data_IF_450518383129
#
_entry.id   IF_450518383129
#
_cell.length_a   1.000
_cell.length_b   1.000
_cell.length_c   1.000
_cell.angle_alpha   90.00
_cell.angle_beta   90.00
_cell.angle_gamma   90.00
#
_symmetry.space_group_name_H-M   'P 1'
#
loop_
_entity.id
_entity.type
_entity.pdbx_description
1 polymer ?
#
# COMPACT_ATOMS: atom_id res chain seq x y z
N UNK A 1 -1.40 23.69 -8.19
CA UNK A 1 -0.51 23.43 -7.33
C UNK A 1 -0.10 21.89 -7.10
N UNK A 2 0.76 21.62 -7.62
CA UNK A 2 1.37 20.04 -7.79
C UNK A 2 1.09 19.47 -6.18
N UNK A 3 0.09 18.67 -6.21
CA UNK A 3 0.10 17.63 -5.10
C UNK A 3 1.09 16.43 -4.85
N UNK A 4 2.08 17.52 -4.58
CA UNK A 4 3.70 16.80 -3.78
C UNK A 4 3.04 15.49 -3.19
N UNK A 5 2.68 14.29 -2.76
CA UNK A 5 2.25 13.20 -1.44
C UNK A 5 3.93 12.92 -1.34
N UNK A 6 4.72 13.55 -0.22
CA UNK A 6 5.97 12.96 0.18
C UNK A 6 5.85 11.60 0.62
N UNK A 7 4.63 11.15 0.93
CA UNK A 7 4.49 9.39 1.09
C UNK A 7 3.92 8.68 0.48
N UNK A 8 4.33 8.45 -0.92
CA UNK A 8 3.74 7.53 -1.80
C UNK A 8 4.59 6.14 -1.19
N UNK A 9 3.69 4.85 -0.70
CA UNK A 9 4.29 3.51 -0.35
C UNK A 9 5.03 3.60 -1.31
N UNK A 10 6.24 2.66 -0.80
CA UNK A 10 7.35 2.05 -1.34
C UNK A 10 6.94 0.52 -2.36
N UNK A 11 5.24 -0.29 -2.26
CA UNK A 11 4.99 -1.14 -2.65
C UNK A 11 3.36 -1.69 -1.76
N UNK A 12 2.86 -2.24 -2.80
CA UNK A 12 1.36 -3.05 -2.13
C UNK A 12 1.57 -4.46 -2.60
N UNK A 13 0.97 -5.06 -2.34
CA UNK A 13 0.69 -6.89 -2.39
C UNK A 13 -0.55 -6.49 -2.50
N UNK A 14 -1.42 -7.18 -3.01
CA UNK A 14 -2.37 -7.18 -3.70
C UNK A 14 -3.39 -8.93 -3.62
N UNK A 15 -4.37 -9.09 -3.06
CA UNK A 15 -4.97 -10.64 -2.48
C UNK A 15 -6.36 -10.15 -2.92
N UNK A 16 -6.96 -11.60 -3.57
CA UNK A 16 -8.36 -11.41 -3.79
C UNK A 16 -8.54 -12.26 -2.55
N UNK A 17 -9.97 -11.61 -2.11
CA UNK A 17 -10.61 -12.48 -1.08
C UNK A 17 -12.42 -12.46 -1.41
N UNK A 18 -13.16 -12.97 -0.93
CA UNK A 18 -14.15 -13.16 -0.30
C UNK A 18 -14.81 -11.94 0.06
N UNK A 19 -15.46 -10.79 -0.45
CA UNK A 19 -15.86 -9.50 -0.33
C UNK A 19 -14.72 -8.23 -0.65
N UNK A 20 -14.06 -8.64 -1.50
CA UNK A 20 -12.85 -7.77 -2.52
C UNK A 20 -11.47 -7.86 -2.12
N UNK A 21 -10.81 -6.90 -2.41
CA UNK A 21 -9.42 -6.96 -2.71
C UNK A 21 -8.61 -6.45 -1.15
N UNK A 22 -7.90 -6.98 -0.77
CA UNK A 22 -7.25 -7.22 0.66
C UNK A 22 -5.75 -6.43 0.23
N UNK A 23 -4.88 -5.27 0.23
CA UNK A 23 -3.66 -4.82 -0.08
C UNK A 23 -2.88 -4.40 1.85
N UNK A 24 -1.72 -5.33 1.32
CA UNK A 24 -0.31 -5.18 2.21
C UNK A 24 0.06 -3.81 1.57
N UNK A 25 0.68 -2.89 2.22
CA UNK A 25 1.15 -1.83 2.00
C UNK A 25 2.59 -1.18 2.71
N UNK A 26 3.66 -1.38 2.03
CA UNK A 26 4.79 -0.60 2.60
C UNK A 26 5.04 0.43 2.41
N UNK A 27 5.05 1.38 3.78
CA UNK A 27 5.42 2.89 3.64
C UNK A 27 6.33 2.85 3.03
N UNK A 28 6.55 4.36 2.69
CA UNK A 28 7.37 5.28 1.81
C UNK A 28 9.24 4.72 2.00
N UNK A 29 9.32 4.78 3.29
CA UNK A 29 10.96 4.22 3.43
C UNK A 29 11.45 2.66 3.64
N UNK A 30 10.18 2.21 3.63
CA UNK A 30 10.36 0.66 3.55
C UNK A 30 10.55 -0.15 5.26
N UNK A 31 9.64 0.59 5.99
CA UNK A 31 9.99 1.33 7.42
C UNK A 31 9.00 0.25 8.30
N UNK A 32 7.67 0.42 7.99
CA UNK A 32 6.89 -0.47 8.58
C UNK A 32 5.36 -0.64 6.86
N UNK A 33 4.82 -1.41 7.55
CA UNK A 33 3.65 -2.27 6.61
C UNK A 33 2.44 -1.99 7.60
N UNK A 34 1.33 -1.70 6.64
CA UNK A 34 -0.13 -1.89 6.64
C UNK A 34 -0.85 -3.12 6.16
N UNK A 35 -2.14 -3.26 6.62
CA UNK A 35 -2.76 -4.44 5.82
C UNK A 35 -4.40 -3.89 6.21
N UNK A 36 -5.07 -3.93 4.94
CA UNK A 36 -6.71 -3.13 4.66
C UNK A 36 -7.61 -3.58 3.55
N UNK A 37 -8.74 -3.51 3.46
CA UNK A 37 -9.43 -4.01 2.74
C UNK A 37 -9.24 -2.41 1.46
N UNK A 38 -9.37 -2.76 -0.13
CA UNK A 38 -9.88 -2.20 -0.43
C UNK A 38 -11.22 -1.85 -1.37
N UNK A 39 -11.57 -1.00 -0.47
CA UNK A 39 -13.02 -0.51 -0.50
C UNK A 39 -13.27 0.89 -1.29
N UNK A 40 -12.62 1.25 -1.73
CA UNK A 40 -12.72 2.24 -2.83
C UNK A 40 -12.80 2.18 -4.25
N UNK A 41 -12.56 3.11 -5.59
CA UNK A 41 -13.30 2.80 -6.71
C UNK A 41 -11.65 2.90 -7.56
N UNK A 42 -10.37 3.22 -6.93
CA UNK A 42 -9.30 3.56 -7.08
C UNK A 42 -8.02 3.48 -6.23
N UNK A 43 -6.83 2.81 -7.04
CA UNK A 43 -6.01 1.74 -6.34
C UNK A 43 -5.21 2.45 -5.17
N UNK A 44 -5.02 3.82 -5.86
CA UNK A 44 -4.34 5.07 -5.49
C UNK A 44 -4.78 5.00 -3.69
N UNK A 45 -5.98 5.47 -4.24
CA UNK A 45 -6.46 6.11 -3.03
C UNK A 45 -6.83 4.75 -1.64
N UNK A 46 -7.26 3.37 -2.34
CA UNK A 46 -7.09 2.60 -1.15
C UNK A 46 -5.96 2.16 -0.66
N UNK A 47 -5.10 2.68 -1.33
CA UNK A 47 -3.46 2.24 -0.95
C UNK A 47 -3.58 3.26 0.19
N UNK A 48 -3.66 4.46 0.11
CA UNK A 48 -3.22 6.32 1.04
C UNK A 48 -4.22 5.33 2.08
N UNK A 49 -5.94 4.67 1.70
CA UNK A 49 -6.53 4.91 2.99
C UNK A 49 -5.47 3.70 4.13
N UNK A 50 -5.26 2.80 3.41
CA UNK A 50 -4.16 1.59 4.29
C UNK A 50 -3.43 2.21 4.97
N UNK A 51 -2.89 2.94 4.28
CA UNK A 51 -1.83 3.52 5.38
C UNK A 51 -1.90 4.53 5.98
N UNK A 52 -3.84 5.24 5.97
CA UNK A 52 -3.67 6.05 7.08
C UNK A 52 -4.37 5.47 8.34
N UNK A 53 -5.20 4.26 7.66
CA UNK A 53 -6.16 3.39 8.90
C UNK A 53 -5.71 1.85 8.61
N UNK A 54 -5.07 1.41 8.05
CA UNK A 54 -4.75 -0.18 7.81
C UNK A 54 -4.18 -0.11 9.40
N UNK A 55 -4.41 -1.71 9.26
CA UNK A 55 -3.88 -2.36 10.60
C UNK A 55 -2.25 -2.89 10.34
N UNK A 56 -1.73 -2.59 11.39
CA UNK A 56 -0.17 -2.83 11.59
C UNK A 56 0.44 -4.31 10.92
N UNK A 57 1.03 -4.33 9.73
CA UNK A 57 1.70 -5.41 9.58
C UNK A 57 2.83 -5.96 9.72
N UNK A 58 3.16 -7.29 10.01
CA UNK A 58 4.65 -7.37 10.18
C UNK A 58 6.09 -6.85 9.21
N UNK A 59 6.51 -6.19 8.85
CA UNK A 59 7.47 -5.92 8.07
C UNK A 59 7.59 -6.99 7.33
N UNK A 60 8.57 -8.06 7.86
CA UNK A 60 9.57 -8.73 7.30
C UNK A 60 8.60 -9.83 6.54
N UNK A 61 7.44 -10.19 6.94
CA UNK A 61 6.22 -10.58 6.26
C UNK A 61 6.18 -9.85 5.03
N UNK A 62 5.39 -8.53 4.78
CA UNK A 62 5.46 -7.92 4.09
C UNK A 62 6.70 -8.06 3.10
N UNK A 63 7.39 -7.45 3.21
CA UNK A 63 8.73 -7.84 2.07
C UNK A 63 8.77 -9.06 1.55
N UNK A 64 8.09 -10.10 1.84
CA UNK A 64 8.17 -11.69 1.35
C UNK A 64 6.99 -12.09 0.36
N UNK A 65 6.15 -10.84 0.68
CA UNK A 65 4.78 -11.24 -0.38
C UNK A 65 4.98 -10.65 -1.77
N UNK A 66 4.50 -11.26 -2.78
CA UNK A 66 3.91 -11.04 -4.14
C UNK A 66 4.18 -9.80 -4.10
N UNK A 67 5.11 -8.88 -4.77
CA UNK A 67 4.60 -7.46 -5.35
C UNK A 67 3.45 -7.37 -6.31
N UNK A 68 2.49 -6.50 -6.02
CA UNK A 68 1.71 -6.16 -7.44
C UNK A 68 1.81 -4.90 -8.00
N UNK A 69 2.32 -4.03 -7.28
CA UNK A 69 3.01 -2.85 -7.77
C UNK A 69 3.95 -2.11 -6.90
N UNK A 70 5.19 -1.60 -7.82
CA UNK A 70 6.23 -0.48 -7.27
C UNK A 70 5.68 0.30 -6.94
N UNK A 71 5.91 1.41 -6.08
CA UNK A 71 5.85 2.76 -6.75
C UNK A 71 7.42 3.45 -6.49
N UNK A 72 8.12 3.48 -7.88
CA UNK A 72 9.58 4.09 -7.35
C UNK A 72 9.52 5.60 -7.29
N UNK A 73 10.37 6.13 -7.15
CA UNK A 73 11.19 7.63 -6.93
C UNK A 73 11.00 8.21 -8.17
N UNK A 74 10.74 7.46 -9.54
CA UNK A 74 11.00 7.69 -10.68
C UNK A 74 9.58 8.64 -10.97
N UNK A 75 8.67 8.98 -10.16
CA UNK A 75 7.41 9.73 -10.93
C UNK A 75 7.55 11.27 -10.23
N UNK A 76 8.25 12.26 -10.56
CA UNK A 76 9.32 13.46 -9.53
C UNK A 76 9.15 14.08 -11.07
#
# INVERSE_FOLDING_TARGET
MSKNAPNKPKQVSWFNGCGGRVGVVVGYEGDHAYIGQALRHDEDDDVAHILAFGAKFPLQAALQLPVSKRYSDEDQ
#
